data_IF_889357131667
#
_entry.id   IF_889357131667
#
_cell.length_a   1.000
_cell.length_b   1.000
_cell.length_c   1.000
_cell.angle_alpha   90.00
_cell.angle_beta   90.00
_cell.angle_gamma   90.00
#
_symmetry.space_group_name_H-M   'P 1'
#
loop_
_entity.id
_entity.type
_entity.pdbx_description
1 polymer ?
#
# COMPACT_ATOMS: atom_id res chain seq x y z
N UNK A 1 -104.02 37.36 11.59
CA UNK A 1 -102.73 36.47 11.45
C UNK A 1 -102.15 37.02 11.98
N UNK A 2 -101.60 36.86 12.90
CA UNK A 2 -100.32 35.91 13.82
C UNK A 2 -99.06 36.20 13.21
N UNK A 3 -98.12 36.81 13.94
CA UNK A 3 -97.24 36.07 15.26
C UNK A 3 -95.89 35.18 14.35
N UNK A 4 -94.87 35.79 15.07
CA UNK A 4 -93.93 35.82 15.88
C UNK A 4 -92.75 34.53 15.41
N UNK A 5 -91.58 35.43 15.40
CA UNK A 5 -90.37 34.99 15.93
C UNK A 5 -89.51 34.00 15.81
N UNK A 6 -87.93 33.25 15.56
CA UNK A 6 -87.39 32.54 16.08
C UNK A 6 -86.62 31.17 15.08
N UNK A 7 -85.45 31.50 15.08
CA UNK A 7 -83.86 30.53 14.94
C UNK A 7 -84.64 29.15 14.04
N UNK A 8 -83.33 28.65 13.08
CA UNK A 8 -82.95 27.57 13.70
C UNK A 8 -81.94 27.88 12.66
N UNK A 9 -80.19 27.04 13.77
CA UNK A 9 -79.01 26.75 12.79
C UNK A 9 -79.15 25.88 11.66
N UNK A 10 -78.30 26.14 10.65
CA UNK A 10 -78.12 24.69 9.53
C UNK A 10 -76.58 24.23 10.34
N UNK A 11 -76.85 23.40 11.10
CA UNK A 11 -76.45 22.37 11.70
C UNK A 11 -74.27 22.00 10.56
N UNK A 12 -73.19 22.11 11.36
CA UNK A 12 -72.18 21.43 11.10
C UNK A 12 -72.38 19.93 10.97
N UNK A 13 -72.00 19.24 10.28
CA UNK A 13 -71.63 18.37 10.20
C UNK A 13 -70.70 17.77 8.79
N UNK A 14 -69.06 18.15 8.72
CA UNK A 14 -68.37 17.82 8.25
C UNK A 14 -67.87 16.49 9.46
N UNK A 15 -68.00 15.46 8.83
CA UNK A 15 -67.87 13.95 9.85
C UNK A 15 -66.10 13.81 9.39
N UNK A 16 -66.00 14.58 10.48
CA UNK A 16 -64.24 14.16 10.99
C UNK A 16 -64.00 13.30 11.94
N UNK A 17 -64.72 11.99 10.76
CA UNK A 17 -64.36 10.75 11.58
C UNK A 17 -63.01 9.90 10.40
N UNK A 18 -61.96 10.71 10.51
CA UNK A 18 -60.73 10.37 10.45
C UNK A 18 -60.34 9.18 11.14
N UNK A 19 -60.45 7.65 11.33
CA UNK A 19 -60.64 6.76 11.76
C UNK A 19 -59.16 6.52 12.54
N UNK A 20 -59.54 6.40 13.76
CA UNK A 20 -57.97 6.40 14.94
C UNK A 20 -57.37 5.21 14.62
N UNK A 21 -58.01 3.98 13.78
CA UNK A 21 -57.36 2.60 13.13
C UNK A 21 -56.36 3.18 12.18
N UNK A 22 -56.64 3.96 11.08
CA UNK A 22 -55.78 4.26 9.91
C UNK A 22 -54.53 5.45 10.95
N UNK A 23 -54.88 6.31 11.54
CA UNK A 23 -53.86 6.92 12.61
C UNK A 23 -53.07 5.92 13.38
N UNK A 24 -53.63 4.83 14.22
CA UNK A 24 -52.61 4.11 14.70
C UNK A 24 -51.72 2.78 13.70
N UNK A 25 -52.02 2.72 12.64
CA UNK A 25 -51.42 2.12 11.53
C UNK A 25 -50.44 2.92 10.94
N UNK A 26 -50.79 4.07 10.59
CA UNK A 26 -49.33 4.96 10.16
C UNK A 26 -48.27 5.35 11.34
N UNK A 27 -48.94 5.23 12.28
CA UNK A 27 -47.73 5.61 13.73
C UNK A 27 -46.54 3.95 13.65
N UNK A 28 -47.09 2.38 13.95
CA UNK A 28 -46.90 1.33 13.14
C UNK A 28 -45.98 1.59 12.55
N UNK A 29 -46.56 2.21 11.24
CA UNK A 29 -45.64 2.01 9.86
C UNK A 29 -44.39 2.93 10.31
N UNK A 30 -44.51 3.88 10.48
CA UNK A 30 -43.37 4.84 11.04
C UNK A 30 -42.41 4.31 11.77
N UNK A 31 -42.89 3.78 12.88
CA UNK A 31 -42.19 2.89 13.92
C UNK A 31 -41.09 1.88 13.57
N UNK A 32 -41.96 1.29 12.11
CA UNK A 32 -41.19 0.11 11.97
C UNK A 32 -39.72 0.50 11.08
N UNK A 33 -40.30 1.44 9.91
CA UNK A 33 -39.05 2.38 8.63
C UNK A 33 -37.88 2.89 9.81
N UNK A 34 -38.31 3.09 11.30
CA UNK A 34 -37.35 3.94 11.95
C UNK A 34 -36.57 3.07 12.52
N UNK A 35 -37.08 1.62 12.83
CA UNK A 35 -36.17 0.30 13.87
C UNK A 35 -35.61 -0.04 12.64
N UNK A 36 -35.93 -0.13 11.13
CA UNK A 36 -35.23 -0.44 9.94
C UNK A 36 -34.27 0.25 9.65
N UNK A 37 -34.35 1.67 9.47
CA UNK A 37 -33.40 2.92 9.99
C UNK A 37 -31.86 2.44 10.38
N UNK A 38 -32.57 2.50 11.80
CA UNK A 38 -31.39 2.16 13.19
C UNK A 38 -30.65 0.86 13.18
N UNK A 39 -31.52 -0.29 12.58
CA UNK A 39 -30.75 -1.51 12.06
C UNK A 39 -29.81 -1.09 11.00
N UNK A 40 -30.19 -0.90 9.98
CA UNK A 40 -29.28 -0.45 8.87
C UNK A 40 -28.19 0.85 9.17
N UNK A 41 -28.49 1.38 9.79
CA UNK A 41 -27.51 2.74 10.43
C UNK A 41 -26.56 1.67 11.05
N UNK A 42 -26.55 0.89 12.34
CA UNK A 42 -26.14 -0.42 12.81
C UNK A 42 -25.36 -0.95 12.09
N UNK A 43 -26.06 -1.44 11.14
CA UNK A 43 -25.31 -2.57 9.78
C UNK A 43 -24.25 -1.70 9.01
N UNK A 44 -24.42 -0.55 8.78
CA UNK A 44 -23.37 0.38 7.67
C UNK A 44 -22.47 0.86 9.15
N UNK A 45 -22.36 1.01 10.83
CA UNK A 45 -21.50 1.10 11.86
C UNK A 45 -20.69 0.32 11.56
N UNK A 46 -21.31 -1.30 11.92
CA UNK A 46 -20.82 -2.75 11.53
C UNK A 46 -19.38 -2.91 10.54
N UNK A 47 -20.26 -2.51 9.25
CA UNK A 47 -19.36 -2.58 8.21
C UNK A 47 -17.95 -1.49 7.77
N UNK A 48 -17.87 -0.10 8.86
CA UNK A 48 -17.49 0.93 8.53
C UNK A 48 -16.22 0.77 10.20
N UNK A 49 -16.77 -0.39 10.77
CA UNK A 49 -15.66 -0.84 11.64
C UNK A 49 -14.72 -2.10 11.22
N UNK A 50 -14.70 -1.97 9.93
CA UNK A 50 -13.29 -2.76 9.64
C UNK A 50 -12.34 -2.17 9.73
N UNK A 51 -11.49 -2.65 10.30
CA UNK A 51 -9.82 -2.57 10.91
C UNK A 51 -9.03 -1.34 9.75
N UNK A 52 -8.61 -0.68 9.50
CA UNK A 52 -8.39 0.11 8.50
C UNK A 52 -7.36 -0.80 7.85
N UNK A 53 -7.64 -0.71 6.14
CA UNK A 53 -7.28 -1.81 5.42
C UNK A 53 -6.06 -2.41 6.07
N UNK A 54 -5.91 -3.27 6.45
CA UNK A 54 -4.44 -4.09 6.95
C UNK A 54 -3.61 -4.81 5.80
N UNK A 55 -3.22 -4.32 4.65
CA UNK A 55 -2.49 -4.47 3.41
C UNK A 55 -1.62 -5.80 3.56
N UNK A 56 -1.03 -5.82 4.99
CA UNK A 56 0.49 -7.47 5.35
C UNK A 56 -1.09 -7.96 6.18
N UNK A 57 -1.92 -8.28 6.31
CA UNK A 57 -2.75 -9.14 6.91
C UNK A 57 -2.27 -10.94 6.69
N UNK A 58 -2.11 -11.75 7.66
CA UNK A 58 -1.62 -13.16 7.24
C UNK A 58 -2.38 -13.80 6.18
N UNK A 59 -3.67 -13.40 6.30
CA UNK A 59 -4.85 -13.91 5.36
C UNK A 59 -4.00 -13.98 4.02
N UNK A 60 -3.72 -12.48 3.76
CA UNK A 60 -2.93 -12.29 2.58
C UNK A 60 -1.85 -13.18 1.73
N UNK A 61 -1.56 -14.05 2.82
CA UNK A 61 -0.39 -14.81 1.90
C UNK A 61 -0.77 -16.39 1.99
N UNK A 62 -2.11 -16.65 2.06
CA UNK A 62 -2.76 -17.91 1.46
C UNK A 62 -4.01 -17.13 0.26
N UNK A 63 -4.50 -16.22 0.47
CA UNK A 63 -5.83 -16.08 -0.86
C UNK A 63 -4.85 -14.93 -1.77
N UNK A 64 -3.44 -14.65 -1.86
CA UNK A 64 -2.63 -13.54 -2.98
C UNK A 64 -1.94 -13.59 -2.75
N UNK A 65 -0.39 -14.66 -2.49
CA UNK A 65 0.83 -14.54 -2.02
C UNK A 65 1.84 -14.02 -2.85
N UNK A 66 1.69 -13.65 -4.11
CA UNK A 66 2.03 -13.26 -5.49
C UNK A 66 1.25 -11.97 -5.93
N UNK A 67 1.04 -10.74 -5.66
CA UNK A 67 0.37 -10.07 -6.27
C UNK A 67 1.04 -9.23 -7.44
N UNK A 68 -0.02 -8.77 -8.32
CA UNK A 68 0.71 -8.15 -9.20
C UNK A 68 0.86 -6.52 -8.94
N UNK A 69 2.06 -6.20 -9.27
CA UNK A 69 2.64 -5.45 -8.65
C UNK A 69 2.50 -3.94 -9.27
N UNK A 70 1.61 -4.23 -10.51
CA UNK A 70 1.08 -3.02 -11.16
C UNK A 70 -0.34 -2.70 -10.34
N UNK A 71 -1.28 -3.96 -9.97
CA UNK A 71 -2.30 -3.60 -9.73
C UNK A 71 -2.20 -3.22 -8.17
N UNK A 72 -1.11 -3.22 -7.23
CA UNK A 72 -0.48 -2.96 -5.86
C UNK A 72 -0.70 -1.23 -6.40
N UNK A 73 0.22 -1.30 -6.79
CA UNK A 73 1.04 0.14 -7.08
C UNK A 73 -0.21 1.40 -7.17
N UNK A 74 -0.81 0.77 -8.43
CA UNK A 74 -2.41 1.86 -8.35
C UNK A 74 -3.43 1.52 -7.11
N UNK A 75 -3.53 0.45 -6.59
CA UNK A 75 -4.40 1.02 -5.59
C UNK A 75 -3.78 1.87 -4.33
N UNK A 76 -2.34 1.83 -4.49
CA UNK A 76 -1.83 2.12 -3.07
C UNK A 76 -1.59 3.34 -3.64
N UNK A 77 -1.34 4.21 -4.44
CA UNK A 77 -1.55 5.80 -5.62
C UNK A 77 -2.61 6.26 -4.98
N UNK A 78 -3.88 5.62 -5.02
CA UNK A 78 -5.22 5.93 -4.67
C UNK A 78 -5.36 5.79 -3.23
N UNK A 79 -5.19 5.38 -2.64
CA UNK A 79 -5.47 5.20 -1.09
C UNK A 79 -4.22 5.92 -0.32
N UNK A 80 -3.10 5.81 -0.88
CA UNK A 80 -2.06 6.85 0.47
C UNK A 80 -1.35 7.73 -0.32
N UNK A 81 -1.68 7.97 -1.28
CA UNK A 81 -0.87 9.34 -2.24
C UNK A 81 -1.61 10.09 -2.88
N UNK A 82 -2.63 10.18 -3.01
CA UNK A 82 -3.78 10.81 -3.60
C UNK A 82 -3.45 11.14 -5.36
N UNK A 83 -3.13 10.03 -5.53
CA UNK A 83 -3.50 9.78 -7.22
C UNK A 83 -2.43 10.38 -7.75
N UNK A 84 -1.16 11.01 -6.78
CA UNK A 84 -0.09 11.78 -7.02
C UNK A 84 1.31 11.07 -8.04
N UNK A 85 0.70 10.38 -7.97
CA UNK A 85 1.92 8.98 -8.53
C UNK A 85 1.74 8.47 -10.36
N UNK A 86 0.82 9.07 -10.66
CA UNK A 86 0.13 8.40 -12.09
C UNK A 86 0.97 8.99 -13.35
N UNK A 87 2.42 9.31 -13.32
CA UNK A 87 3.36 9.71 -14.25
C UNK A 87 4.39 8.74 -13.44
N UNK A 88 4.23 8.10 -12.47
CA UNK A 88 5.23 6.99 -12.35
C UNK A 88 4.79 5.63 -12.25
N UNK A 89 6.14 4.89 -12.90
CA UNK A 89 5.66 3.17 -13.16
C UNK A 89 6.64 2.66 -12.40
N UNK A 90 5.84 1.52 -12.30
CA UNK A 90 7.18 0.07 -11.28
C UNK A 90 7.10 -0.59 -12.54
N UNK A 91 8.18 -1.35 -12.08
CA UNK A 91 9.08 -2.46 -13.00
C UNK A 91 9.78 -3.45 -11.86
N UNK A 92 9.67 -4.89 -12.53
CA UNK A 92 10.53 -5.97 -12.22
C UNK A 92 12.10 -5.73 -12.68
N UNK A 93 13.15 -5.81 -11.69
CA UNK A 93 14.19 -6.13 -12.04
C UNK A 93 14.99 -7.55 -11.55
N UNK A 94 15.76 -8.11 -12.87
CA UNK A 94 16.10 -9.39 -12.71
C UNK A 94 17.54 -8.84 -12.52
N UNK A 95 18.09 -7.94 -12.34
CA UNK A 95 19.71 -7.47 -12.44
C UNK A 95 19.94 -6.85 -10.97
N UNK A 96 19.24 -6.73 -9.83
CA UNK A 96 19.03 -6.01 -8.81
C UNK A 96 19.07 -6.98 -7.83
N UNK A 97 20.06 -6.97 -7.16
CA UNK A 97 21.12 -7.80 -5.92
C UNK A 97 20.84 -7.06 -4.69
N UNK A 98 21.08 -5.97 -4.59
CA UNK A 98 21.53 -4.89 -3.75
C UNK A 98 20.62 -4.31 -2.96
N UNK A 99 19.74 -4.44 -3.02
CA UNK A 99 18.26 -3.74 -2.59
C UNK A 99 16.88 -4.34 -3.18
N UNK A 100 15.92 -4.44 -2.14
CA UNK A 100 15.15 -5.01 -2.34
C UNK A 100 14.17 -4.54 -3.27
N UNK A 101 13.89 -2.89 -3.78
CA UNK A 101 13.23 -1.96 -4.33
C UNK A 101 14.47 -0.81 -4.54
N UNK A 102 13.83 0.14 -5.12
CA UNK A 102 14.80 1.80 -5.86
C UNK A 102 14.01 2.90 -6.61
N UNK A 103 13.76 3.27 -6.38
CA UNK A 103 13.12 4.36 -6.94
C UNK A 103 14.16 5.37 -7.58
N UNK A 104 13.65 5.81 -8.70
CA UNK A 104 15.24 6.50 -9.96
C UNK A 104 14.22 7.76 -10.13
N UNK A 105 14.85 9.02 -9.82
CA UNK A 105 13.94 9.94 -10.63
C UNK A 105 15.51 10.49 -11.27
N UNK A 106 14.76 11.21 -12.60
CA UNK A 106 15.49 11.54 -13.69
C UNK A 106 14.97 13.25 -13.72
N UNK A 107 16.28 14.04 -13.81
CA UNK A 107 16.24 15.36 -14.38
C UNK A 107 15.29 15.44 -15.81
N UNK A 108 13.81 15.83 -15.63
CA UNK A 108 13.24 15.72 -16.88
C UNK A 108 11.78 14.98 -16.47
N UNK A 109 11.47 14.69 -15.22
CA UNK A 109 10.33 14.14 -14.30
C UNK A 109 9.84 13.01 -14.42
N UNK A 110 10.48 12.25 -15.29
CA UNK A 110 10.74 10.78 -15.27
C UNK A 110 10.78 10.59 -14.24
N UNK A 111 9.49 9.41 -13.37
CA UNK A 111 10.51 8.66 -11.82
C UNK A 111 9.86 7.69 -12.24
N UNK A 112 10.62 6.36 -12.03
CA UNK A 112 10.18 4.64 -11.88
C UNK A 112 10.54 4.01 -10.43
N UNK A 113 9.78 2.99 -10.56
CA UNK A 113 10.01 2.34 -8.81
C UNK A 113 10.88 0.93 -9.68
N UNK A 114 11.85 0.50 -9.40
CA UNK A 114 12.32 -0.67 -9.78
C UNK A 114 12.32 -1.60 -8.38
N UNK A 115 11.76 -3.12 -8.48
CA UNK A 115 12.00 -3.89 -7.42
C UNK A 115 12.80 -5.33 -7.71
N UNK A 116 13.08 -5.92 -6.48
CA UNK A 116 13.92 -7.21 -6.98
C UNK A 116 13.20 -8.32 -7.32
N UNK A 117 12.99 -8.69 -8.55
CA UNK A 117 12.63 -10.37 -8.92
C UNK A 117 13.35 -11.10 -8.29
N UNK A 118 14.16 -11.08 -7.99
CA UNK A 118 15.15 -12.49 -7.26
C UNK A 118 14.90 -12.50 -5.77
N UNK A 119 14.28 -11.01 -5.33
CA UNK A 119 14.77 -11.18 -3.91
C UNK A 119 13.11 -11.35 -3.47
N UNK A 120 12.32 -10.78 -3.98
CA UNK A 120 10.67 -10.40 -3.53
C UNK A 120 9.78 -11.39 -3.88
N UNK A 121 10.25 -12.12 -5.32
CA UNK A 121 9.81 -13.60 -5.53
C UNK A 121 9.29 -15.21 -4.65
N UNK A 122 10.46 -14.35 -3.74
CA UNK A 122 10.83 -15.77 -2.90
C UNK A 122 10.23 -14.96 -1.19
N UNK A 123 9.68 -14.22 -1.06
CA UNK A 123 9.56 -13.21 0.18
C UNK A 123 8.21 -13.64 0.30
N UNK A 124 7.57 -13.91 1.83
CA UNK A 124 6.34 -13.22 1.90
C UNK A 124 5.51 -12.18 1.21
N UNK A 125 4.66 -12.31 0.88
CA UNK A 125 4.39 -11.06 0.07
C UNK A 125 4.04 -9.69 0.93
N UNK A 126 4.29 -9.65 2.39
CA UNK A 126 4.23 -8.34 3.46
C UNK A 126 5.66 -7.89 3.01
N UNK A 127 6.63 -8.46 2.83
CA UNK A 127 8.09 -7.80 2.62
C UNK A 127 7.82 -7.31 1.07
N UNK A 128 7.09 -7.61 -0.43
CA UNK A 128 6.79 -6.85 -1.64
C UNK A 128 6.36 -5.94 -1.22
N UNK A 129 5.09 -5.43 -0.04
CA UNK A 129 4.24 -4.41 0.08
C UNK A 129 5.36 -3.42 0.91
N UNK A 130 5.68 -3.94 2.10
CA UNK A 130 6.30 -2.65 2.75
C UNK A 130 7.82 -2.29 1.58
N UNK A 131 8.37 -2.87 1.00
CA UNK A 131 9.16 -2.12 -0.42
C UNK A 131 8.47 -1.24 -1.37
N UNK A 132 7.26 -1.90 -1.32
CA UNK A 132 6.56 -0.97 -2.72
C UNK A 132 6.43 0.08 -1.99
N UNK A 133 5.88 -0.07 -0.75
CA UNK A 133 5.04 1.77 -0.32
C UNK A 133 6.38 2.24 0.13
N UNK A 134 7.66 1.89 0.78
CA UNK A 134 8.56 2.51 1.14
C UNK A 134 8.95 3.27 -0.35
N UNK A 135 9.40 2.94 -1.27
CA UNK A 135 9.46 3.04 -2.93
C UNK A 135 8.93 4.14 -2.89
N UNK A 136 7.22 4.07 -2.75
CA UNK A 136 6.16 5.32 -3.41
C UNK A 136 5.92 6.03 -2.52
N UNK A 137 6.89 6.46 -1.32
CA UNK A 137 7.07 7.31 -0.36
C UNK A 137 8.14 8.04 -0.79
N UNK A 138 9.64 7.82 -1.29
CA UNK A 138 10.40 8.41 -2.69
C UNK A 138 9.94 8.85 -3.35
N UNK A 139 8.96 8.43 -4.24
CA UNK A 139 8.91 8.69 -5.33
C UNK A 139 7.66 9.53 -5.51
N UNK A 140 6.58 9.87 -4.16
CA UNK A 140 6.10 10.91 -3.71
C UNK A 140 6.35 12.40 -3.53
N UNK A 141 7.98 12.47 -2.32
CA UNK A 141 8.66 12.83 -2.24
C UNK A 141 9.51 13.85 -3.26
N UNK A 142 9.92 13.20 -4.18
CA UNK A 142 10.40 13.69 -5.55
C UNK A 142 9.25 13.91 -6.26
N UNK A 143 7.95 13.87 -6.66
CA UNK A 143 7.23 14.83 -7.70
C UNK A 143 6.67 15.81 -7.11
N UNK A 144 6.16 15.48 -5.40
CA UNK A 144 5.42 16.55 -5.10
C UNK A 144 6.21 17.68 -4.56
N UNK A 145 7.41 17.46 -3.82
CA UNK A 145 8.64 18.45 -3.12
C UNK A 145 9.65 18.39 -3.84
N UNK A 146 9.91 18.63 -4.58
CA UNK A 146 11.50 18.10 -5.31
C UNK A 146 12.08 18.03 -4.67
N UNK A 147 12.74 16.82 -3.63
CA UNK A 147 13.06 16.53 -2.84
C UNK A 147 14.45 15.79 -3.26
N UNK A 148 15.57 16.35 -3.61
CA UNK A 148 16.60 15.61 -4.38
C UNK A 148 17.50 14.85 -3.47
N UNK A 149 17.06 14.54 -2.42
CA UNK A 149 18.03 13.40 -1.63
C UNK A 149 17.08 12.11 -1.93
N UNK A 150 18.38 11.45 -2.38
CA UNK A 150 18.01 10.20 -3.07
C UNK A 150 17.86 8.99 -2.01
N UNK A 151 18.47 9.05 -1.07
CA UNK A 151 18.88 7.77 0.31
C UNK A 151 18.30 8.75 1.35
N UNK A 152 17.57 10.47 1.27
CA UNK A 152 17.20 10.66 2.22
C UNK A 152 15.95 10.22 2.95
N UNK A 153 15.69 9.53 4.43
CA UNK A 153 14.88 9.65 5.20
C UNK A 153 14.41 10.65 6.17
N UNK A 154 14.29 11.91 5.40
CA UNK A 154 13.84 13.32 6.36
C UNK A 154 12.30 13.09 6.95
N UNK A 155 12.15 13.95 7.60
CA UNK A 155 11.40 14.41 8.67
C UNK A 155 9.55 14.05 7.55
N UNK A 156 9.74 14.28 6.24
CA UNK A 156 8.44 14.33 5.33
C UNK A 156 8.84 12.54 4.88
N UNK A 157 9.97 12.28 4.96
CA UNK A 157 9.46 10.65 4.66
C UNK A 157 8.87 10.41 5.96
N UNK A 158 9.55 10.47 7.20
CA UNK A 158 9.05 9.74 8.23
C UNK A 158 7.86 9.82 8.66
N UNK A 159 6.72 11.39 8.12
CA UNK A 159 5.55 12.01 8.32
C UNK A 159 4.79 10.86 7.32
N UNK A 160 5.31 10.42 6.93
CA UNK A 160 4.87 9.26 5.16
C UNK A 160 4.54 7.95 5.90
N UNK A 161 5.86 7.67 6.18
CA UNK A 161 6.11 6.53 7.13
C UNK A 161 5.19 6.08 8.04
N UNK A 162 5.35 6.76 9.31
CA UNK A 162 4.06 6.34 10.18
C UNK A 162 2.88 6.43 9.67
N UNK A 163 2.11 7.29 9.14
CA UNK A 163 0.88 7.43 8.61
C UNK A 163 0.38 6.75 7.96
N UNK A 164 1.48 6.21 7.21
CA UNK A 164 0.86 4.37 6.43
C UNK A 164 0.85 3.20 7.27
N UNK A 165 2.24 2.99 8.11
CA UNK A 165 2.10 2.21 9.11
C UNK A 165 0.65 1.88 10.19
N UNK A 166 0.55 3.05 10.35
CA UNK A 166 -0.88 3.39 11.35
C UNK A 166 -2.02 3.21 10.96
N UNK A 167 -2.17 3.27 9.17
CA UNK A 167 -3.37 2.77 8.76
C UNK A 167 -3.49 1.40 8.39
N UNK A 168 -2.37 1.02 7.82
CA UNK A 168 -2.03 -0.79 6.90
C UNK A 168 -1.70 -1.68 7.84
N UNK A 169 -1.25 -1.21 9.55
CA UNK A 169 -0.79 -2.43 10.38
C UNK A 169 0.69 -3.23 9.50
N UNK A 170 1.27 -1.96 8.87
CA UNK A 170 2.32 -2.46 7.73
C UNK A 170 3.73 -1.81 8.71
N UNK A 171 5.41 -2.37 8.57
CA UNK A 171 6.03 -1.56 9.37
C UNK A 171 6.97 -1.34 8.07
N UNK A 172 6.64 -0.41 7.40
CA UNK A 172 7.63 0.47 6.43
C UNK A 172 8.68 0.62 7.39
N UNK A 173 9.82 0.25 7.34
CA UNK A 173 11.32 1.48 7.87
C UNK A 173 12.11 2.42 7.01
N UNK A 174 13.17 2.70 7.60
CA UNK A 174 13.98 3.65 7.06
C UNK A 174 15.40 2.82 6.73
N UNK A 175 15.49 1.74 6.96
CA UNK A 175 16.52 1.20 7.03
C UNK A 175 16.18 -0.20 5.84
N UNK A 176 17.04 -0.25 4.66
CA UNK A 176 17.44 -1.30 3.89
C UNK A 176 18.06 -2.35 4.16
N UNK A 177 17.05 -3.29 5.56
CA UNK A 177 17.79 -4.21 6.09
C UNK A 177 18.28 -5.56 5.79
N UNK A 178 18.05 -5.63 4.45
CA UNK A 178 18.37 -6.65 3.44
C UNK A 178 19.96 -6.75 3.12
N UNK A 179 20.87 -6.44 3.35
CA UNK A 179 22.05 -6.83 3.13
C UNK A 179 22.53 -7.86 3.74
N UNK A 180 22.04 -8.47 5.17
CA UNK A 180 22.79 -9.27 5.98
C UNK A 180 22.36 -11.25 5.44
N UNK A 181 21.19 -11.34 4.98
CA UNK A 181 20.22 -12.02 4.52
C UNK A 181 20.91 -12.73 2.84
N UNK A 182 20.78 -11.56 2.27
CA UNK A 182 21.33 -11.46 0.66
C UNK A 182 22.92 -12.02 0.98
N UNK A 183 23.49 -11.39 1.62
CA UNK A 183 25.37 -11.98 1.09
C UNK A 183 25.57 -13.52 1.73
N UNK A 184 24.24 -13.86 2.08
CA UNK A 184 24.60 -14.93 3.33
C UNK A 184 23.58 -16.05 2.33
N UNK A 185 22.79 -15.60 1.58
CA UNK A 185 22.05 -16.81 0.77
C UNK A 185 22.94 -17.16 -0.98
N UNK A 186 23.17 -15.89 -1.62
CA UNK A 186 23.66 -15.56 -2.87
C UNK A 186 24.83 -15.13 -2.99
N UNK A 187 26.12 -16.00 -2.36
CA UNK A 187 27.29 -15.92 -2.33
C UNK A 187 28.00 -16.54 -3.30
N UNK A 188 28.22 -16.39 -4.12
CA UNK A 188 29.10 -16.76 -5.42
C UNK A 188 30.68 -16.60 -5.55
N UNK A 189 31.17 -18.20 -5.10
CA UNK A 189 32.68 -17.73 -4.45
C UNK A 189 33.44 -18.55 -5.80
N UNK A 190 34.26 -17.76 -6.20
CA UNK A 190 35.47 -18.53 -6.95
C UNK A 190 36.86 -18.32 -6.09
N UNK A 191 37.32 -19.38 -6.00
CA UNK A 191 39.01 -19.25 -5.73
C UNK A 191 40.27 -19.65 -7.13
N UNK A 192 40.92 -18.73 -7.20
CA UNK A 192 41.89 -18.81 -8.21
C UNK A 192 42.86 -20.44 -7.89
N UNK A 193 43.12 -20.77 -8.82
CA UNK A 193 43.86 -22.34 -8.65
C UNK A 193 45.32 -21.98 -8.95
N UNK A 194 45.99 -20.97 -8.94
CA UNK A 194 47.11 -20.61 -8.99
C UNK A 194 47.95 -19.87 -7.73
N UNK A 195 49.24 -19.29 -7.62
CA UNK A 195 50.10 -18.40 -7.01
C UNK A 195 49.26 -17.37 -6.25
N UNK A 196 48.32 -17.06 -7.01
CA UNK A 196 47.32 -16.05 -5.90
C UNK A 196 46.98 -16.60 -5.20
N UNK A 197 46.56 -17.94 -4.49
CA UNK A 197 46.17 -18.48 -3.12
C UNK A 197 47.11 -17.94 -2.28
N UNK A 198 48.28 -17.67 -1.90
CA UNK A 198 49.07 -17.49 -1.26
C UNK A 198 49.37 -16.06 -0.89
N UNK A 199 48.50 -15.09 -1.72
CA UNK A 199 48.85 -13.25 -1.47
C UNK A 199 47.44 -12.70 -1.12
N UNK A 200 48.16 -11.91 -0.17
CA UNK A 200 47.54 -11.06 0.75
C UNK A 200 46.94 -10.24 -0.29
N UNK A 201 45.44 -9.60 -0.32
CA UNK A 201 44.81 -10.14 0.72
C UNK A 201 44.09 -10.85 0.63
N UNK A 202 43.58 -11.45 -0.79
CA UNK A 202 42.34 -12.26 -0.74
C UNK A 202 42.53 -13.56 -1.10
N UNK A 203 44.09 -14.13 -0.94
CA UNK A 203 44.12 -15.34 -1.26
C UNK A 203 43.84 -16.31 -2.50
N UNK A 204 43.35 -15.45 -3.26
CA UNK A 204 42.47 -16.29 -4.90
C UNK A 204 41.08 -16.08 -4.31
N UNK A 205 40.54 -15.54 -3.22
CA UNK A 205 39.22 -15.61 -3.40
C UNK A 205 38.59 -14.65 -4.13
N UNK A 206 37.58 -14.68 -5.04
CA UNK A 206 36.39 -13.44 -5.58
C UNK A 206 35.15 -13.84 -4.85
N UNK A 207 34.79 -13.14 -4.15
CA UNK A 207 32.95 -13.41 -4.04
C UNK A 207 32.27 -12.48 -4.52
N UNK A 208 31.25 -12.54 -5.11
CA UNK A 208 30.09 -11.90 -5.57
C UNK A 208 28.71 -12.34 -5.27
N UNK A 209 28.00 -11.56 -5.14
CA UNK A 209 26.28 -11.52 -5.38
C UNK A 209 25.85 -12.39 -6.40
N UNK A 210 26.26 -12.01 -7.93
CA UNK A 210 26.25 -12.87 -9.26
C UNK A 210 26.92 -14.14 -9.56
N UNK A 211 26.22 -14.76 -10.31
CA UNK A 211 27.37 -15.89 -10.92
C UNK A 211 27.44 -15.42 -11.73
N UNK A 212 28.59 -14.65 -11.81
CA UNK A 212 29.55 -14.03 -13.19
C UNK A 212 30.85 -14.33 -12.12
N UNK A 213 31.84 -15.27 -12.86
CA UNK A 213 33.07 -15.78 -13.23
C UNK A 213 33.76 -15.10 -13.49
N UNK A 214 35.02 -14.74 -12.55
CA UNK A 214 36.39 -13.90 -12.50
C UNK A 214 36.71 -14.06 -14.35
N UNK A 215 36.58 -12.87 -14.76
CA UNK A 215 37.14 -12.66 -16.32
C UNK A 215 38.08 -11.45 -16.77
N UNK A 216 38.30 -11.71 -18.06
CA UNK A 216 38.79 -10.25 -18.45
C UNK A 216 38.30 -9.04 -18.74
N UNK A 217 37.32 -9.01 -18.18
CA UNK A 217 36.14 -7.47 -18.35
C UNK A 217 36.38 -7.04 -16.81
N UNK A 218 36.77 -7.69 -15.53
CA UNK A 218 37.06 -7.49 -14.00
C UNK A 218 38.42 -6.23 -14.90
N UNK A 219 38.54 -5.59 -13.84
CA UNK A 219 39.24 -4.28 -13.92
C UNK A 219 40.85 -4.78 -13.45
N UNK A 220 40.83 -5.38 -12.64
CA UNK A 220 41.80 -6.06 -12.07
C UNK A 220 42.65 -7.77 -12.57
N UNK A 221 41.75 -7.98 -13.71
CA UNK A 221 42.11 -9.58 -14.60
C UNK A 221 43.77 -9.02 -14.95
N UNK A 222 43.80 -7.99 -15.49
CA UNK A 222 45.38 -7.80 -16.26
C UNK A 222 46.39 -7.61 -15.41
N UNK A 223 46.42 -7.21 -13.89
CA UNK A 223 47.33 -6.81 -12.93
C UNK A 223 46.83 -8.35 -12.03
N UNK A 224 46.39 -9.32 -12.10
CA UNK A 224 46.55 -10.64 -11.19
C UNK A 224 46.57 -12.37 -12.14
N UNK A 225 46.83 -12.15 -13.70
CA UNK A 225 46.15 -13.53 -13.79
C UNK A 225 47.64 -13.15 -15.39
N UNK A 226 48.29 -12.39 -15.27
CA UNK A 226 49.30 -12.54 -16.17
C UNK A 226 50.82 -12.97 -15.71
#
# INVERSE_FOLDING_TARGET
MTYFDSSLAFETDFDEQTNDEDFLIALQLQNQIDKEEKENDKQLDKVTQIHPMNVVDKQWELTDPNPDIHTLFQQFNHQFFYAKLDCVYVEWSKRMTRCAGICYYRRGGECRIALSASYLTLRPRKDLVETLLHEMIHAYLFVTNNNRDRDGHGPEFLKHMVRINDVTGANITVYHSFHDEYDHLHGHWWRCTGACRQWKPFYGYVKRSMNRAPSNRDRWWGKLCS
#
